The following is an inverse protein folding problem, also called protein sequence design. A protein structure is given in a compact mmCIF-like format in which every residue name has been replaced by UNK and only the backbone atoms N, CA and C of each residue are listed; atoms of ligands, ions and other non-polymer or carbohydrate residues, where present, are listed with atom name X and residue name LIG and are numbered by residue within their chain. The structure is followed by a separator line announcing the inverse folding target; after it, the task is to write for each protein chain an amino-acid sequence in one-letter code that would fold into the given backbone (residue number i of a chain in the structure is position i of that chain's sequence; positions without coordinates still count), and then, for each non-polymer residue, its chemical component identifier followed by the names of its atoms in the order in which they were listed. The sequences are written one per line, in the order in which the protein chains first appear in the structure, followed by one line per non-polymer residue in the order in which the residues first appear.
data_IF_464534718643
#
_entry.id   IF_464534718643
#
_cell.length_a   1.000
_cell.length_b   1.000
_cell.length_c   1.000
_cell.angle_alpha   90.00
_cell.angle_beta   90.00
_cell.angle_gamma   90.00
#
_symmetry.space_group_name_H-M   'P 1'
#
loop_
_entity.id
_entity.type
_entity.pdbx_description
1 polymer ?
#
# COMPACT_ATOMS: atom_id res chain seq x y z
N UNK A 1 54.25 -1.84 32.12
CA UNK A 1 53.09 -1.29 32.49
C UNK A 1 51.84 -0.40 31.86
N UNK A 2 53.00 -0.17 30.61
CA UNK A 2 52.31 0.64 29.84
C UNK A 2 51.68 0.22 28.39
N UNK A 3 51.76 -1.18 28.40
CA UNK A 3 51.46 -1.44 27.23
C UNK A 3 50.10 -2.30 27.04
N UNK A 4 49.61 -2.75 28.12
CA UNK A 4 48.56 -3.38 28.53
C UNK A 4 47.37 -2.13 28.46
N UNK A 5 47.34 -0.72 28.45
CA UNK A 5 46.42 0.22 29.27
C UNK A 5 45.68 0.27 27.59
N UNK A 6 46.73 0.48 26.15
CA UNK A 6 46.29 0.89 25.29
C UNK A 6 45.41 0.31 24.35
N UNK A 7 45.62 -1.40 24.79
CA UNK A 7 44.64 -2.04 23.84
C UNK A 7 43.18 -2.28 24.56
N UNK A 8 42.97 -1.94 26.10
CA UNK A 8 41.83 -1.90 26.67
C UNK A 8 40.98 -0.48 25.94
N UNK A 9 41.79 0.58 25.08
CA UNK A 9 41.17 1.68 25.05
C UNK A 9 40.54 1.56 23.97
N UNK A 10 41.52 0.75 23.00
CA UNK A 10 40.83 0.58 21.60
C UNK A 10 39.75 -0.43 21.75
N UNK A 11 39.43 -1.32 22.43
CA UNK A 11 38.41 -1.97 22.55
C UNK A 11 36.97 -1.15 23.08
N UNK A 12 37.23 -0.53 24.07
CA UNK A 12 36.67 0.48 24.64
C UNK A 12 35.96 0.79 23.64
N UNK A 13 36.35 1.75 22.72
CA UNK A 13 36.18 2.59 21.26
C UNK A 13 35.56 2.16 20.33
N UNK A 14 35.84 -0.07 19.77
CA UNK A 14 34.67 -0.41 19.15
C UNK A 14 33.95 -0.61 19.71
N UNK A 15 33.66 -0.47 21.23
CA UNK A 15 32.04 -0.94 21.65
C UNK A 15 31.29 0.24 21.67
N UNK A 16 32.24 1.24 21.76
CA UNK A 16 31.69 2.63 21.63
C UNK A 16 30.86 3.37 20.02
N UNK A 17 31.64 2.29 19.08
CA UNK A 17 30.81 2.35 17.76
C UNK A 17 29.55 1.29 17.67
N UNK A 18 29.35 1.19 18.54
CA UNK A 18 28.45 -0.06 18.16
C UNK A 18 26.91 0.76 18.97
N UNK A 19 27.04 2.44 18.49
CA UNK A 19 26.17 2.98 17.93
C UNK A 19 25.38 2.76 16.99
N UNK A 20 25.16 1.41 16.72
CA UNK A 20 24.66 1.02 15.36
C UNK A 20 23.45 1.18 15.33
N UNK A 21 22.69 2.40 14.43
CA UNK A 21 21.15 2.69 14.35
C UNK A 21 20.23 1.24 14.62
N UNK A 22 19.38 1.22 14.83
CA UNK A 22 18.35 0.43 15.36
C UNK A 22 17.90 0.02 13.63
N UNK A 23 18.25 -1.30 13.30
CA UNK A 23 17.74 -1.69 12.26
C UNK A 23 16.86 -2.45 12.33
N UNK A 24 15.60 -0.75 12.30
CA UNK A 24 13.91 -1.27 12.61
C UNK A 24 14.00 -1.16 11.02
N UNK A 25 13.37 -3.12 11.48
CA UNK A 25 12.62 -3.52 9.93
C UNK A 25 11.62 -2.16 9.35
N UNK A 26 11.29 -1.75 7.98
CA UNK A 26 10.28 -1.32 7.81
C UNK A 26 8.59 -2.17 7.99
N UNK A 27 7.99 -0.72 8.68
CA UNK A 27 6.54 -1.13 8.57
C UNK A 27 5.87 -1.08 7.48
N UNK A 28 5.46 -2.36 7.13
CA UNK A 28 4.44 -2.10 5.83
C UNK A 28 2.74 -2.60 6.68
N UNK A 29 2.11 -2.24 5.65
CA UNK A 29 0.80 -2.56 6.66
C UNK A 29 -0.37 -3.07 5.13
N UNK A 30 -0.84 -3.99 4.73
CA UNK A 30 -0.97 -5.08 5.47
C UNK A 30 0.69 -5.72 6.20
N UNK A 31 0.99 -6.82 7.11
CA UNK A 31 2.17 -6.92 7.32
C UNK A 31 2.43 -8.71 6.74
N UNK A 32 3.40 -8.63 5.61
CA UNK A 32 3.51 -9.80 4.91
C UNK A 32 3.73 -10.82 5.58
N UNK A 33 3.19 -12.17 4.70
CA UNK A 33 3.41 -13.50 5.30
C UNK A 33 5.07 -13.67 5.22
N UNK A 34 6.04 -12.77 4.27
CA UNK A 34 6.95 -13.63 4.57
C UNK A 34 8.39 -12.33 3.93
N UNK A 35 9.18 -11.77 5.30
CA UNK A 35 9.77 -10.24 4.56
C UNK A 35 11.49 -11.09 5.55
N UNK A 36 12.32 -10.69 4.73
CA UNK A 36 13.80 -10.72 5.18
C UNK A 36 14.36 -9.18 4.65
N UNK A 37 14.96 -8.62 5.67
CA UNK A 37 15.94 -7.66 4.95
C UNK A 37 17.24 -8.26 4.65
N UNK A 38 18.04 -7.34 3.58
CA UNK A 38 18.88 -7.57 2.87
C UNK A 38 20.15 -6.17 2.99
N UNK A 39 21.40 -6.47 2.19
CA UNK A 39 22.09 -5.32 2.54
C UNK A 39 21.91 -3.94 1.29
N UNK A 40 21.61 -2.99 1.71
CA UNK A 40 21.90 -1.57 0.73
C UNK A 40 20.84 -1.63 0.52
N UNK A 41 20.33 -0.12 -0.61
CA UNK A 41 18.84 0.34 -0.73
C UNK A 41 18.92 0.61 -2.19
N UNK A 42 17.81 0.21 -2.90
CA UNK A 42 17.42 0.67 -4.29
C UNK A 42 17.12 2.55 -4.50
N UNK A 43 18.09 3.38 -5.03
CA UNK A 43 17.32 4.75 -5.22
C UNK A 43 16.26 4.59 -6.36
N UNK A 44 14.90 5.41 -6.25
CA UNK A 44 14.61 6.03 -7.72
C UNK A 44 15.20 7.55 -7.76
N UNK A 45 15.36 7.52 -9.26
CA UNK A 45 14.93 8.79 -10.07
C UNK A 45 14.63 8.72 -11.40
N UNK A 46 14.85 9.90 -11.94
CA UNK A 46 14.26 9.92 -13.14
C UNK A 46 14.44 9.26 -14.74
N UNK A 47 15.25 8.46 -14.03
CA UNK A 47 16.15 7.87 -15.32
C UNK A 47 15.48 5.86 -14.87
N UNK A 48 15.04 5.64 -13.93
CA UNK A 48 14.70 4.29 -13.69
C UNK A 48 14.09 3.64 -14.46
N UNK A 49 13.96 2.95 -14.97
CA UNK A 49 13.26 1.77 -15.76
C UNK A 49 12.68 0.74 -15.95
N UNK A 50 11.39 0.85 -16.09
CA UNK A 50 10.20 -0.41 -15.38
C UNK A 50 10.02 -1.49 -16.42
N UNK A 51 10.81 -2.82 -16.88
CA UNK A 51 10.34 -3.59 -17.80
C UNK A 51 8.90 -4.35 -17.71
N UNK A 52 8.35 -4.08 -17.99
CA UNK A 52 6.83 -5.24 -17.87
C UNK A 52 7.07 -5.99 -19.09
N UNK A 53 5.80 -7.29 -18.91
CA UNK A 53 5.65 -8.11 -19.63
C UNK A 53 4.78 -7.92 -20.90
N UNK A 54 3.47 -6.92 -20.74
CA UNK A 54 2.96 -6.85 -21.65
C UNK A 54 1.76 -5.18 -21.55
N UNK A 55 0.72 -4.40 -22.06
CA UNK A 55 0.32 -4.18 -21.66
C UNK A 55 -0.53 -3.40 -20.18
N UNK A 56 -1.07 -4.77 -19.92
CA UNK A 56 -2.12 -4.87 -18.49
C UNK A 56 -0.77 -4.39 -17.47
N UNK A 57 -0.01 -5.11 -17.53
CA UNK A 57 1.28 -4.89 -16.67
C UNK A 57 1.46 -3.14 -16.80
N UNK A 58 1.84 -2.82 -17.39
CA UNK A 58 2.14 -1.20 -17.96
C UNK A 58 0.98 -0.56 -17.36
N UNK A 59 -0.12 -0.98 -17.32
CA UNK A 59 -1.11 -0.31 -16.47
C UNK A 59 -0.93 -0.37 -15.20
N UNK A 60 -0.21 -1.59 -14.42
CA UNK A 60 -0.29 -1.74 -13.55
C UNK A 60 1.02 -0.66 -12.91
N UNK A 61 2.03 -0.76 -13.24
CA UNK A 61 3.15 0.30 -13.03
C UNK A 61 3.05 1.69 -13.32
N UNK A 62 1.85 1.94 -13.83
CA UNK A 62 1.92 3.25 -14.49
C UNK A 62 1.05 3.68 -12.97
N UNK A 63 0.69 3.12 -12.02
CA UNK A 63 -0.14 3.46 -10.73
C UNK A 63 1.19 3.42 -10.10
N UNK A 64 1.94 2.99 -9.74
CA UNK A 64 3.46 3.45 -9.46
C UNK A 64 4.57 4.85 -10.08
N UNK A 65 4.32 4.62 -10.88
CA UNK A 65 4.75 6.22 -11.83
C UNK A 65 4.50 7.63 -11.65
N UNK A 66 2.80 7.18 -11.71
CA UNK A 66 1.93 8.44 -11.33
C UNK A 66 2.36 9.01 -9.74
N UNK A 67 2.55 8.18 -9.03
CA UNK A 67 2.71 8.30 -7.48
C UNK A 67 3.80 8.98 -7.22
N UNK A 68 4.96 9.00 -8.14
CA UNK A 68 6.22 9.26 -8.41
C UNK A 68 6.14 10.88 -8.49
N UNK A 69 5.27 11.07 -10.04
CA UNK A 69 5.52 12.09 -10.57
C UNK A 69 4.61 13.02 -9.74
N UNK A 70 3.60 13.02 -9.06
CA UNK A 70 2.71 13.61 -7.91
C UNK A 70 3.78 14.02 -7.16
N UNK A 71 4.31 13.15 -5.95
CA UNK A 71 5.19 13.33 -4.68
C UNK A 71 6.78 13.79 -5.28
N UNK A 72 7.20 13.10 -6.58
CA UNK A 72 8.71 13.49 -6.58
C UNK A 72 8.63 14.36 -7.86
N UNK A 73 7.85 14.61 -8.25
CA UNK A 73 8.02 15.73 -9.74
C UNK A 73 8.68 15.29 -11.11
N UNK A 74 8.58 13.70 -10.64
CA UNK A 74 9.41 12.64 -11.91
C UNK A 74 8.66 11.84 -11.95
N UNK A 75 8.74 11.20 -12.73
CA UNK A 75 8.16 9.45 -13.63
C UNK A 75 9.65 8.86 -13.75
N UNK A 76 9.68 7.47 -13.31
CA UNK A 76 10.18 6.08 -13.81
C UNK A 76 9.72 5.89 -15.01
N UNK A 77 10.26 5.55 -16.15
CA UNK A 77 10.04 5.26 -17.12
C UNK A 77 9.50 3.54 -17.45
N UNK A 78 8.58 3.85 -18.56
CA UNK A 78 8.21 1.91 -18.63
C UNK A 78 8.48 1.86 -19.96
N UNK A 79 9.19 0.56 -20.29
CA UNK A 79 9.01 -0.05 -21.57
C UNK A 79 8.86 -1.75 -21.57
N UNK A 80 8.01 -2.11 -22.41
CA UNK A 80 7.46 -3.47 -22.60
C UNK A 80 8.35 -4.17 -23.33
N UNK A 81 8.60 -5.43 -23.04
CA UNK A 81 9.54 -6.60 -23.13
C UNK A 81 11.24 -5.97 -23.42
N UNK A 82 11.62 -4.82 -22.51
CA UNK A 82 13.16 -4.63 -22.49
C UNK A 82 13.81 -5.89 -21.84
N UNK A 83 15.25 -5.78 -21.90
CA UNK A 83 16.14 -6.88 -21.46
C UNK A 83 16.97 -6.65 -20.39
N UNK A 84 16.82 -5.02 -19.95
CA UNK A 84 18.16 -4.63 -19.04
C UNK A 84 17.32 -3.29 -18.97
N UNK A 85 16.73 -3.52 -17.25
CA UNK A 85 15.95 -2.33 -16.56
C UNK A 85 16.34 -2.80 -14.79
N UNK A 86 15.78 -1.33 -14.18
CA UNK A 86 15.96 -1.26 -12.90
C UNK A 86 14.98 -1.86 -12.02
N UNK A 87 13.89 -2.08 -12.55
CA UNK A 87 12.50 -2.64 -12.51
C UNK A 87 11.97 -3.77 -12.82
N UNK A 88 11.59 -5.08 -12.56
CA UNK A 88 11.28 -5.72 -14.15
C UNK A 88 10.35 -6.78 -13.01
N UNK A 89 8.78 -6.82 -14.20
CA UNK A 89 8.06 -7.72 -13.55
C UNK A 89 7.86 -8.65 -14.60
N UNK A 90 7.86 -9.93 -13.84
CA UNK A 90 8.01 -11.12 -14.28
C UNK A 90 6.11 -12.05 -14.12
N UNK A 91 5.76 -12.71 -15.04
CA UNK A 91 4.77 -13.35 -14.62
C UNK A 91 5.00 -14.73 -14.11
N UNK A 92 4.89 -15.14 -13.06
CA UNK A 92 5.47 -16.69 -12.49
C UNK A 92 3.93 -17.42 -11.58
N UNK A 93 3.48 -18.02 -13.25
CA UNK A 93 2.16 -19.08 -13.16
C UNK A 93 2.31 -19.77 -12.01
N UNK A 94 3.32 -20.34 -10.71
CA UNK A 94 3.13 -21.07 -10.30
C UNK A 94 2.90 -20.88 -8.62
N UNK A 95 2.50 -18.90 -8.72
CA UNK A 95 1.81 -18.05 -7.64
C UNK A 95 0.03 -18.08 -7.85
N UNK A 96 -0.07 -18.31 -6.92
CA UNK A 96 -1.96 -18.46 -6.34
C UNK A 96 -2.10 -16.50 -6.92
N UNK A 97 -3.25 -16.45 -7.72
CA UNK A 97 -3.74 -15.03 -8.13
C UNK A 97 -3.16 -13.22 -7.62
N UNK A 98 -3.44 -13.84 -6.26
CA UNK A 98 -3.06 -12.23 -5.60
C UNK A 98 -1.74 -12.44 -4.51
N UNK A 99 -0.99 -13.43 -4.86
CA UNK A 99 0.66 -13.90 -4.68
C UNK A 99 0.84 -13.28 -5.23
N UNK A 100 2.22 -12.47 -4.78
CA UNK A 100 3.64 -12.53 -5.34
C UNK A 100 4.61 -12.40 -4.64
N UNK A 101 6.24 -12.35 -5.36
CA UNK A 101 7.56 -12.25 -4.51
C UNK A 101 7.76 -10.85 -5.62
N UNK A 102 8.44 -10.10 -3.90
CA UNK A 102 9.76 -9.13 -4.28
C UNK A 102 10.65 -9.25 -4.08
N UNK A 103 11.74 -8.91 -4.67
CA UNK A 103 12.97 -9.30 -4.42
C UNK A 103 13.57 -7.51 -4.73
N UNK A 104 14.20 -7.29 -4.16
CA UNK A 104 14.66 -5.43 -3.74
C UNK A 104 16.56 -5.67 -3.19
N UNK A 105 17.16 -5.67 -4.71
CA UNK A 105 18.73 -4.83 -4.47
C UNK A 105 19.11 -3.58 -5.11
N UNK A 106 20.00 -3.27 -4.45
CA UNK A 106 20.69 -2.19 -4.82
C UNK A 106 20.57 -1.76 -6.62
N UNK A 107 20.81 -2.92 -7.19
CA UNK A 107 20.60 -2.48 -8.49
C UNK A 107 19.60 -3.26 -9.17
N UNK A 108 18.69 -3.54 -8.67
CA UNK A 108 17.54 -4.16 -9.27
C UNK A 108 16.22 -4.45 -8.21
N UNK A 109 14.91 -4.28 -8.41
CA UNK A 109 13.80 -5.06 -8.37
C UNK A 109 13.10 -5.92 -9.07
N UNK A 110 13.24 -6.97 -8.58
CA UNK A 110 12.01 -7.78 -9.16
C UNK A 110 10.71 -8.44 -8.63
N UNK A 111 9.92 -8.04 -9.15
CA UNK A 111 8.58 -8.67 -9.14
C UNK A 111 7.58 -9.72 -10.08
N UNK A 112 7.38 -10.66 -8.99
CA UNK A 112 7.00 -12.14 -9.63
C UNK A 112 5.67 -11.89 -9.07
N UNK A 113 4.32 -12.31 -10.13
CA UNK A 113 2.85 -12.53 -9.77
C UNK A 113 2.24 -13.39 -10.93
N UNK A 114 1.60 -14.06 -10.59
CA UNK A 114 1.08 -14.64 -11.84
C UNK A 114 -0.14 -13.94 -12.33
N UNK A 115 -0.75 -12.91 -11.53
CA UNK A 115 -1.73 -12.01 -12.50
C UNK A 115 -1.95 -10.62 -11.99
N UNK A 116 -2.50 -9.78 -12.19
CA UNK A 116 -2.67 -8.35 -12.64
C UNK A 116 -2.70 -7.84 -10.56
N UNK A 117 -3.55 -8.55 -9.99
CA UNK A 117 -4.04 -8.51 -8.62
C UNK A 117 -2.43 -8.55 -8.19
N UNK A 118 -1.50 -9.71 -8.28
CA UNK A 118 -0.29 -9.94 -7.48
C UNK A 118 0.62 -8.63 -7.75
N UNK A 119 0.61 -8.21 -8.89
CA UNK A 119 1.45 -6.96 -9.77
C UNK A 119 1.21 -6.20 -8.95
N UNK A 120 0.01 -5.55 -8.52
CA UNK A 120 -0.71 -4.44 -8.13
C UNK A 120 -0.62 -4.40 -6.97
N UNK A 121 -0.60 -5.56 -5.92
CA UNK A 121 -0.10 -5.33 -4.42
C UNK A 121 1.22 -5.51 -4.48
N UNK A 122 2.15 -6.10 -5.38
CA UNK A 122 3.69 -5.51 -4.27
C UNK A 122 4.04 -4.27 -5.01
N UNK A 123 3.15 -3.44 -6.22
CA UNK A 123 3.58 -2.19 -5.94
C UNK A 123 3.08 -1.31 -5.05
N UNK A 124 1.86 -1.46 -4.00
CA UNK A 124 1.42 -1.31 -2.77
C UNK A 124 2.81 -1.51 -1.73
N UNK A 125 2.81 -2.41 -1.87
CA UNK A 125 4.03 -2.94 -0.90
C UNK A 125 5.36 -1.90 -0.99
N UNK A 126 5.49 -1.81 -1.89
CA UNK A 126 6.53 -0.67 -2.75
C UNK A 126 6.41 0.46 -2.13
N UNK A 127 5.40 1.42 -1.95
CA UNK A 127 4.42 2.33 -1.96
C UNK A 127 5.26 2.56 -0.40
N UNK A 128 4.75 1.65 0.46
CA UNK A 128 4.95 1.03 1.88
C UNK A 128 6.13 1.66 2.74
N UNK A 129 7.26 0.66 1.57
CA UNK A 129 8.55 1.05 1.44
C UNK A 129 9.21 2.36 1.52
N UNK A 130 8.40 3.08 0.41
CA UNK A 130 8.95 4.31 0.22
C UNK A 130 8.96 5.22 1.35
N UNK A 131 9.54 6.30 1.27
CA UNK A 131 9.82 7.46 2.16
C UNK A 131 8.35 8.09 2.30
N UNK A 132 7.40 8.05 3.88
CA UNK A 132 6.00 8.61 3.81
C UNK A 132 5.75 9.86 3.01
N UNK A 133 6.93 10.77 2.52
CA UNK A 133 6.37 12.01 1.43
C UNK A 133 5.79 11.51 -0.01
N UNK A 134 6.41 10.08 -0.38
CA UNK A 134 5.80 9.46 -1.35
C UNK A 134 3.74 9.66 -1.77
N UNK A 135 3.49 9.71 -0.44
CA UNK A 135 1.93 9.94 -0.53
C UNK A 135 1.34 11.71 -1.04
N UNK A 136 2.40 12.59 -0.75
CA UNK A 136 2.28 13.56 -1.14
C UNK A 136 1.64 13.77 -2.05
N UNK A 137 0.21 14.84 -2.20
CA UNK A 137 -0.21 15.79 -3.08
C UNK A 137 0.40 17.07 -4.42
N UNK A 138 1.21 16.81 -3.51
CA UNK A 138 2.45 17.88 -4.52
C UNK A 138 3.83 17.52 -4.14
N UNK A 139 4.64 18.01 -5.48
CA UNK A 139 6.09 17.72 -5.42
C UNK A 139 7.11 17.97 -3.68
N UNK A 140 7.78 17.29 -3.57
CA UNK A 140 8.18 17.48 -2.21
C UNK A 140 9.50 17.38 -2.55
N UNK A 141 10.75 18.21 -2.19
CA UNK A 141 11.91 18.54 -2.49
C UNK A 141 12.69 17.71 -1.31
N UNK A 142 14.46 17.47 -1.47
CA UNK A 142 15.18 17.10 -0.36
C UNK A 142 14.85 15.54 -0.12
N UNK A 143 14.45 14.71 -1.04
CA UNK A 143 13.72 13.79 -0.20
C UNK A 143 14.50 12.62 -1.15
N UNK A 144 15.21 11.64 -0.33
CA UNK A 144 16.36 10.73 -0.86
C UNK A 144 14.63 9.43 -1.53
N UNK A 145 14.38 9.18 -2.34
CA UNK A 145 13.69 8.51 -2.86
C UNK A 145 14.03 6.74 -3.06
N UNK A 146 14.13 5.89 -1.74
CA UNK A 146 14.87 4.32 -1.50
C UNK A 146 13.91 3.87 -1.33
N UNK A 147 14.40 2.56 -1.10
CA UNK A 147 13.39 1.82 -0.69
C UNK A 147 14.62 0.63 -0.31
N UNK A 148 14.45 -0.30 0.87
CA UNK A 148 15.71 -1.09 1.52
C UNK A 148 15.73 -2.25 0.70
N UNK A 149 16.83 -3.31 0.55
CA UNK A 149 16.84 -3.95 -0.03
C UNK A 149 16.33 -5.31 0.84
N UNK A 150 15.53 -6.01 0.38
CA UNK A 150 14.53 -7.13 0.95
C UNK A 150 14.12 -7.86 -0.04
N UNK A 151 13.62 -9.20 0.23
CA UNK A 151 12.76 -10.36 -0.03
C UNK A 151 12.06 -10.23 0.78
N UNK A 152 10.84 -9.98 0.27
CA UNK A 152 8.95 -10.38 0.47
C UNK A 152 8.53 -11.93 -0.15
N UNK A 153 7.82 -12.70 0.38
CA UNK A 153 7.08 -13.49 -0.55
C UNK A 153 5.62 -13.21 0.64
N UNK A 154 4.57 -12.78 -0.20
CA UNK A 154 3.38 -12.55 0.21
C UNK A 154 1.77 -12.77 -0.24
N UNK A 155 1.05 -13.00 -0.03
CA UNK A 155 -0.14 -13.20 -0.11
C UNK A 155 -1.51 -12.98 1.12
N UNK A 156 -2.89 -12.78 0.44
CA UNK A 156 -3.67 -12.86 1.49
C UNK A 156 -4.40 -14.00 2.67
N UNK A 157 -4.51 -13.77 3.95
CA UNK A 157 -5.02 -15.15 4.46
C UNK A 157 -6.68 -15.02 3.62
N UNK A 158 -6.87 -14.10 3.67
CA UNK A 158 -8.51 -14.35 2.77
C UNK A 158 -8.83 -13.75 1.55
N UNK A 159 -9.35 -14.36 0.60
CA UNK A 159 -9.48 -14.12 -0.68
C UNK A 159 -10.45 -13.19 -1.22
N UNK A 160 -11.35 -12.74 0.00
CA UNK A 160 -12.67 -11.67 0.00
C UNK A 160 -12.51 -10.75 1.57
N UNK A 161 -11.92 -9.71 0.98
CA UNK A 161 -11.96 -8.72 2.52
C UNK A 161 -12.87 -7.55 2.25
N UNK A 162 -14.02 -7.30 2.59
CA UNK A 162 -15.18 -6.76 2.52
C UNK A 162 -15.52 -5.84 3.12
N UNK A 163 -15.33 -4.28 3.02
CA UNK A 163 -15.85 -3.49 3.66
C UNK A 163 -17.20 -3.23 3.11
N UNK A 164 -18.14 -3.12 4.41
CA UNK A 164 -19.76 -2.38 4.28
C UNK A 164 -19.56 -1.53 4.72
N UNK A 165 -20.62 -0.76 4.12
CA UNK A 165 -21.22 0.68 4.27
C UNK A 165 -22.54 0.06 4.25
N UNK A 166 -23.68 0.94 5.50
CA UNK A 166 -24.58 1.31 5.68
C UNK A 166 -25.69 2.24 4.69
N UNK A 167 -24.26 3.52 4.54
CA UNK A 167 -24.54 4.21 3.78
C UNK A 167 -25.03 4.13 2.09
N UNK A 168 -26.11 4.51 1.39
CA UNK A 168 -25.69 3.88 0.31
C UNK A 168 -25.23 5.30 -0.78
N UNK A 169 -24.49 5.21 -1.71
CA UNK A 169 -23.84 5.02 -2.73
C UNK A 169 -23.67 7.05 -3.20
N UNK A 170 -25.26 7.46 -3.69
CA UNK A 170 -25.90 8.30 -3.92
C UNK A 170 -25.66 9.28 -2.62
N UNK A 171 -25.59 9.15 -1.19
CA UNK A 171 -25.41 9.91 -0.34
C UNK A 171 -24.06 9.96 -0.32
N UNK A 172 -22.59 9.61 -0.54
CA UNK A 172 -21.38 9.78 -0.42
C UNK A 172 -20.80 10.23 -1.52
N UNK A 173 -19.91 11.91 -1.13
CA UNK A 173 -19.43 12.95 -2.31
C UNK A 173 -18.52 11.88 -3.09
N UNK A 174 -18.56 12.23 -4.51
CA UNK A 174 -17.77 11.30 -5.11
C UNK A 174 -16.38 11.30 -4.85
N UNK A 175 -15.74 12.05 -4.68
CA UNK A 175 -14.15 12.39 -3.90
C UNK A 175 -14.00 11.87 -2.94
N UNK A 176 -15.05 11.53 -1.80
CA UNK A 176 -14.72 10.67 -0.81
C UNK A 176 -14.75 9.20 -1.09
N UNK A 177 -15.72 9.19 -1.83
CA UNK A 177 -15.58 7.22 -2.34
C UNK A 177 -14.57 7.30 -3.03
N UNK A 178 -13.85 8.00 -4.02
CA UNK A 178 -12.52 7.61 -4.41
C UNK A 178 -11.31 7.34 -3.28
N UNK A 179 -11.48 8.52 -2.41
CA UNK A 179 -10.12 8.86 -1.20
C UNK A 179 -10.51 7.23 0.14
N UNK A 180 -12.00 6.97 -0.39
CA UNK A 180 -12.10 5.65 0.46
C UNK A 180 -11.64 4.16 -0.79
N UNK A 181 -11.87 4.31 -1.77
CA UNK A 181 -10.99 3.20 -2.25
C UNK A 181 -9.70 3.14 -2.55
N UNK A 182 -9.07 4.53 -2.97
CA UNK A 182 -7.92 4.76 -3.25
C UNK A 182 -6.96 4.26 -1.73
N UNK A 183 -7.31 4.23 -0.22
CA UNK A 183 -7.08 3.94 0.87
C UNK A 183 -7.34 2.27 0.99
N UNK A 184 -8.34 1.52 0.90
CA UNK A 184 -8.92 0.56 0.49
C UNK A 184 -7.52 0.06 -0.03
N UNK A 185 -7.66 0.39 -1.88
CA UNK A 185 -6.43 -0.36 -2.78
C UNK A 185 -5.11 -0.08 -2.15
N UNK A 186 -4.60 0.69 -1.44
CA UNK A 186 -3.32 0.69 -0.52
C UNK A 186 -3.26 -0.27 0.13
N UNK A 187 -4.16 -1.02 0.96
CA UNK A 187 -4.46 -1.63 2.09
C UNK A 187 -4.18 -2.71 1.66
N UNK A 188 -4.94 -3.30 0.12
CA UNK A 188 -5.25 -4.46 -0.17
C UNK A 188 -6.67 -4.90 0.01
N UNK A 189 -7.39 -4.15 0.54
CA UNK A 189 -8.78 -4.70 0.72
C UNK A 189 -9.35 -4.59 -0.75
N UNK A 190 -10.31 -5.67 -1.17
CA UNK A 190 -10.49 -6.00 -2.77
C UNK A 190 -11.82 -5.92 -2.60
N UNK A 191 -13.03 -5.66 -2.02
CA UNK A 191 -14.43 -5.58 -1.82
C UNK A 191 -14.72 -4.34 -1.26
N UNK A 192 -15.89 -3.48 -1.57
CA UNK A 192 -16.65 -2.45 -1.39
C UNK A 192 -18.37 -2.86 -1.27
N UNK A 193 -19.20 -3.13 0.04
CA UNK A 193 -19.85 -3.47 -0.19
C UNK A 193 -21.38 -2.39 0.14
N UNK A 194 -22.31 -2.28 -0.59
CA UNK A 194 -23.14 -1.18 -0.34
C UNK A 194 -24.45 -2.01 0.82
N UNK A 195 -25.12 -1.98 1.23
CA UNK A 195 -25.60 -2.73 2.62
C UNK A 195 -27.34 -1.97 1.79
N UNK A 196 -27.63 -1.35 1.38
CA UNK A 196 -28.49 -0.59 0.76
C UNK A 196 -28.56 -0.09 -0.76
N UNK A 197 -29.15 -0.73 -2.02
CA UNK A 197 -29.59 -0.26 -2.86
C UNK A 197 -29.87 1.29 -3.04
N UNK A 198 -29.36 2.05 -4.34
CA UNK A 198 -29.90 3.53 -4.40
C UNK A 198 -30.88 3.11 -4.16
N UNK A 199 -31.77 4.20 -3.53
CA UNK A 199 -33.07 4.56 -3.78
C UNK A 199 -34.28 5.13 -4.57
N UNK A 200 -32.97 5.92 -5.59
CA UNK A 200 -33.51 6.68 -6.37
C UNK A 200 -32.56 6.42 -7.44
N UNK A 201 -33.30 5.95 -8.66
CA UNK A 201 -32.57 5.04 -9.98
C UNK A 201 -32.27 5.81 -11.13
N UNK A 202 -32.12 7.40 -11.22
CA UNK A 202 -32.08 8.82 -12.16
C UNK A 202 -30.71 7.91 -13.01
N UNK A 203 -30.78 8.18 -14.38
CA UNK A 203 -29.71 7.83 -15.32
C UNK A 203 -28.25 8.46 -15.17
N UNK A 204 -28.42 9.57 -14.10
CA UNK A 204 -27.31 10.23 -13.67
C UNK A 204 -26.90 9.63 -12.79
N UNK A 205 -27.57 9.18 -11.06
CA UNK A 205 -27.01 7.90 -10.44
C UNK A 205 -26.50 6.80 -10.86
N UNK A 206 -27.30 6.29 -12.09
CA UNK A 206 -26.87 4.93 -12.44
C UNK A 206 -25.54 5.16 -13.33
N UNK A 207 -25.18 6.35 -14.24
CA UNK A 207 -23.89 6.11 -15.07
C UNK A 207 -22.38 6.90 -13.62
N UNK A 208 -23.10 7.82 -12.58
CA UNK A 208 -22.87 7.64 -11.19
C UNK A 208 -22.13 6.25 -10.84
N UNK A 209 -22.69 5.55 -10.73
CA UNK A 209 -22.59 4.13 -9.90
C UNK A 209 -21.50 3.49 -11.06
N UNK A 210 -22.20 3.58 -12.60
CA UNK A 210 -20.81 2.52 -13.42
C UNK A 210 -18.98 3.45 -13.58
N UNK A 211 -19.40 4.67 -13.47
CA UNK A 211 -18.06 5.18 -13.64
C UNK A 211 -17.59 4.99 -12.29
N UNK A 212 -18.29 4.91 -11.14
CA UNK A 212 -17.21 4.32 -9.58
C UNK A 212 -17.24 3.17 -9.48
N UNK A 213 -17.89 2.11 -10.36
CA UNK A 213 -17.23 0.85 -10.12
C UNK A 213 -16.10 0.40 -11.59
N UNK A 214 -15.76 1.32 -12.43
CA UNK A 214 -14.92 1.09 -13.37
C UNK A 214 -13.38 1.50 -12.67
N UNK A 215 -14.06 2.88 -11.68
CA UNK A 215 -12.51 3.57 -11.19
C UNK A 215 -12.27 2.38 -9.78
N UNK A 216 -13.01 1.63 -9.50
CA UNK A 216 -13.25 0.88 -8.18
C UNK A 216 -12.28 -0.21 -8.88
N UNK A 217 -12.47 -0.96 -10.29
CA UNK A 217 -11.83 -1.78 -10.75
C UNK A 217 -10.46 -2.05 -11.11
N UNK A 218 -10.24 -0.54 -11.86
CA UNK A 218 -8.66 -0.08 -12.15
C UNK A 218 -7.88 -0.35 -10.55
N UNK A 219 -8.56 -0.09 -9.50
CA UNK A 219 -7.77 -0.04 -8.10
C UNK A 219 -7.84 -1.45 -7.72
N UNK A 220 -8.76 -2.55 -8.00
CA UNK A 220 -8.47 -3.80 -8.58
C UNK A 220 -9.87 -4.12 -7.04
N UNK A 221 -10.42 -3.13 -6.65
CA UNK A 221 -12.10 -3.24 -5.82
C UNK A 221 -13.08 -3.27 -6.68
N UNK A 222 -13.58 -4.84 -6.19
CA UNK A 222 -15.08 -4.60 -6.37
C UNK A 222 -16.38 -4.10 -5.94
N UNK A 223 -17.08 -3.25 -6.52
CA UNK A 223 -18.26 -3.18 -6.07
C UNK A 223 -19.33 -3.46 -5.69
N UNK A 224 -20.78 -3.69 -4.90
CA UNK A 224 -21.27 -4.49 -5.05
C UNK A 224 -22.75 -4.06 -4.17
N UNK A 225 -23.70 -4.29 -4.62
CA UNK A 225 -25.29 -3.66 -3.04
C UNK A 225 -25.78 -5.02 -2.95
N UNK A 226 -26.79 -4.75 -1.79
CA UNK A 226 -27.76 -5.47 -1.79
C UNK A 226 -27.58 -6.82 -0.44
N UNK A 227 -27.99 -7.90 -0.52
CA UNK A 227 -28.00 -9.05 0.64
C UNK A 227 -26.36 -9.56 0.04
N UNK A 228 -25.83 -9.42 1.29
CA UNK A 228 -24.06 -10.63 1.19
C UNK A 228 -24.45 -11.84 1.08
N UNK A 229 -23.78 -12.40 0.54
CA UNK A 229 -23.15 -14.36 0.59
C UNK A 229 -22.06 -13.47 0.63
N UNK A 230 -21.31 -14.79 1.96
CA UNK A 230 -19.65 -14.25 2.31
C UNK A 230 -19.11 -15.82 1.92
N UNK A 231 -18.10 -15.78 1.78
CA UNK A 231 -16.67 -16.60 1.53
C UNK A 231 -15.47 -15.52 1.72
N UNK A 232 -15.42 -15.25 2.98
CA UNK A 232 -14.57 -14.17 3.17
C UNK A 232 -14.11 -13.60 4.90
N UNK A 233 -13.96 -12.53 4.87
CA UNK A 233 -13.83 -11.63 6.22
C UNK A 233 -14.62 -10.13 5.70
N UNK A 234 -15.68 -10.38 6.47
CA UNK A 234 -16.72 -9.33 6.27
C UNK A 234 -16.18 -8.17 7.16
N UNK A 235 -16.32 -7.31 7.24
CA UNK A 235 -16.27 -5.55 8.27
C UNK A 235 -16.89 -4.34 8.27
N UNK A 236 -17.96 -3.92 8.96
CA UNK A 236 -18.91 -2.76 9.44
C UNK A 236 -17.75 -1.79 9.35
N UNK A 237 -18.02 -0.79 8.90
CA UNK A 237 -17.50 -0.01 9.23
C UNK A 237 -18.36 0.76 10.28
N UNK A 238 -17.81 1.08 11.67
CA UNK A 238 -18.25 1.97 12.75
C UNK A 238 -19.09 2.83 11.85
N UNK A 239 -20.21 3.92 12.63
CA UNK A 239 -21.18 5.16 12.28
C UNK A 239 -20.24 5.99 12.22
N UNK A 240 -19.72 6.10 13.04
CA UNK A 240 -18.62 7.36 13.40
C UNK A 240 -17.91 7.33 11.87
N UNK A 241 -17.10 6.26 11.62
CA UNK A 241 -16.41 6.62 10.36
C UNK A 241 -17.02 6.83 9.49
N UNK A 242 -18.60 5.85 9.19
CA UNK A 242 -18.88 6.37 8.31
C UNK A 242 -18.92 7.83 8.32
N UNK A 243 -19.74 8.94 8.95
CA UNK A 243 -19.96 10.08 9.34
C UNK A 243 -18.86 10.58 8.64
N UNK A 244 -17.76 9.76 8.74
CA UNK A 244 -16.48 10.70 7.91
C UNK A 244 -16.49 11.06 6.31
N UNK A 245 -16.86 9.64 6.14
CA UNK A 245 -16.75 9.53 4.42
C UNK A 245 -18.36 10.27 3.79
N UNK A 246 -19.27 10.87 4.71
CA UNK A 246 -20.46 11.55 4.04
C UNK A 246 -20.26 13.32 4.30
N UNK A 247 -18.94 13.39 4.95
CA UNK A 247 -18.64 14.52 5.16
C UNK A 247 -18.41 15.72 3.73
N UNK A 248 -18.80 16.58 3.62
CA UNK A 248 -18.22 17.59 2.24
C UNK A 248 -17.03 17.31 1.43
N UNK A 249 -16.06 17.04 2.32
CA UNK A 249 -15.18 16.39 2.03
C UNK A 249 -14.01 15.98 3.16
N UNK A 250 -13.26 14.31 3.12
CA UNK A 250 -12.49 13.79 3.89
C UNK A 250 -10.89 14.55 3.85
N UNK A 251 -10.74 15.45 2.38
CA UNK A 251 -9.03 15.90 2.15
C UNK A 251 -9.03 16.56 3.14
N UNK A 252 -10.10 17.74 3.79
CA UNK A 252 -9.79 18.61 4.56
C UNK A 252 -9.73 18.65 6.17
N UNK A 253 -9.60 17.35 6.65
CA UNK A 253 -9.53 17.19 8.21
C UNK A 253 -8.31 16.03 8.05
N UNK A 254 -7.11 16.54 8.32
CA UNK A 254 -6.00 15.55 8.84
C UNK A 254 -6.25 14.08 9.98
N UNK A 255 -7.37 14.63 10.51
CA UNK A 255 -7.74 13.75 11.48
C UNK A 255 -8.40 12.64 11.19
N UNK A 256 -9.62 12.68 10.57
CA UNK A 256 -10.70 12.43 9.98
C UNK A 256 -9.72 11.63 9.03
N UNK A 257 -9.00 11.83 8.18
CA UNK A 257 -7.86 11.05 7.30
C UNK A 257 -7.03 9.88 8.27
N UNK A 258 -6.37 10.46 9.27
CA UNK A 258 -5.83 9.25 10.13
C UNK A 258 -6.81 8.28 10.41
N UNK A 259 -7.97 8.83 11.25
CA UNK A 259 -9.08 7.95 11.78
C UNK A 259 -9.67 7.24 10.84
N UNK A 260 -10.14 7.14 9.66
CA UNK A 260 -10.46 6.49 8.64
C UNK A 260 -8.80 5.27 7.83
N UNK A 261 -7.91 6.11 8.08
CA UNK A 261 -7.18 4.75 7.68
C UNK A 261 -6.94 3.78 8.67
N UNK A 262 -6.90 3.95 9.96
CA UNK A 262 -6.66 3.40 11.20
C UNK A 262 -7.47 2.16 10.92
N UNK A 263 -8.84 2.80 10.83
CA UNK A 263 -9.40 1.43 10.55
C UNK A 263 -9.61 0.73 9.40
N UNK A 264 -9.32 1.18 8.47
CA UNK A 264 -8.96 0.34 7.37
C UNK A 264 -7.87 -0.57 7.42
N UNK A 265 -6.77 -0.22 8.14
CA UNK A 265 -5.58 -0.89 7.94
C UNK A 265 -5.85 -1.93 9.49
N UNK A 266 -6.44 -1.66 10.16
CA UNK A 266 -6.84 -2.66 11.33
C UNK A 266 -7.67 -3.88 10.76
N UNK A 267 -8.66 -3.12 9.97
CA UNK A 267 -9.09 -4.61 8.98
C UNK A 267 -8.54 -5.01 7.82
N UNK A 268 -7.66 -4.54 7.28
CA UNK A 268 -6.57 -4.57 6.13
C UNK A 268 -5.16 -5.97 6.97
N UNK A 269 -5.28 -5.59 7.91
CA UNK A 269 -3.87 -6.83 8.98
C UNK A 269 -5.20 -7.89 9.51
N UNK A 270 -6.25 -7.93 9.93
CA UNK A 270 -6.73 -9.18 10.20
C UNK A 270 -7.26 -9.75 9.08
N UNK A 271 -7.57 -9.22 7.92
CA UNK A 271 -7.63 -10.19 6.27
C UNK A 271 -6.40 -10.79 5.62
N UNK A 272 -5.37 -9.58 5.85
CA UNK A 272 -4.21 -10.18 5.28
C UNK A 272 -3.32 -10.80 6.12
N UNK A 273 -2.64 -10.54 7.20
CA UNK A 273 -1.82 -11.37 8.27
C UNK A 273 -1.72 -12.54 8.82
N UNK A 274 -0.87 -13.12 9.20
CA UNK A 274 -0.65 -13.89 10.15
C UNK A 274 -1.57 -13.84 11.49
N UNK A 275 -2.17 -14.64 12.02
CA UNK A 275 -3.43 -13.75 13.10
C UNK A 275 -2.20 -13.78 15.02
N UNK A 276 -1.05 -14.31 14.68
CA UNK A 276 0.18 -14.35 15.64
C UNK A 276 0.64 -12.98 15.75
N UNK A 277 0.64 -12.69 14.35
CA UNK A 277 1.02 -11.00 14.31
C UNK A 277 0.26 -9.74 14.53
N UNK A 278 -1.06 -10.53 13.99
CA UNK A 278 -2.43 -9.12 13.76
C UNK A 278 -2.85 -8.69 14.95
N UNK A 279 -2.48 -9.65 15.92
CA UNK A 279 -3.16 -9.62 17.24
C UNK A 279 -2.06 -9.39 18.90
N UNK A 280 -2.02 -7.98 18.80
CA UNK A 280 -1.80 -7.65 20.38
C UNK A 280 -1.10 -6.37 20.03
N UNK A 281 -0.41 -5.35 21.20
CA UNK A 281 0.23 -4.30 20.87
C UNK A 281 1.06 -3.84 20.18
N UNK A 282 1.83 -4.62 19.73
CA UNK A 282 2.36 -4.65 18.21
C UNK A 282 1.66 -3.62 16.87
N UNK A 283 0.76 -4.44 17.07
CA UNK A 283 -0.36 -4.25 15.83
C UNK A 283 -0.29 -2.68 16.25
N UNK A 284 -1.47 -2.43 17.39
CA UNK A 284 -1.65 -1.04 17.67
C UNK A 284 -1.10 0.27 17.51
N UNK A 285 0.38 -0.43 17.46
CA UNK A 285 1.39 1.05 17.79
C UNK A 285 2.06 1.15 15.81
N UNK A 286 2.03 0.04 15.26
CA UNK A 286 2.11 -0.18 14.12
C UNK A 286 0.89 0.89 12.91
N UNK A 287 -0.01 0.52 13.51
CA UNK A 287 -1.28 1.36 12.74
C UNK A 287 -1.16 2.65 13.36
N UNK A 288 -0.78 3.13 14.38
CA UNK A 288 -0.57 4.20 15.09
C UNK A 288 0.25 5.04 14.56
N UNK A 289 2.03 4.46 14.02
CA UNK A 289 3.03 4.99 13.66
C UNK A 289 2.59 5.59 12.19
N UNK A 290 1.93 4.25 11.70
CA UNK A 290 1.90 4.42 9.86
C UNK A 290 0.39 5.56 9.56
N UNK A 291 -0.58 5.73 10.62
CA UNK A 291 -1.17 6.99 10.70
C UNK A 291 -0.42 7.73 10.49
N UNK A 292 0.95 8.19 10.87
CA UNK A 292 1.54 9.52 10.67
C UNK A 292 1.98 9.66 9.85
N UNK A 293 1.95 8.53 8.57
CA UNK A 293 2.31 8.71 6.99
C UNK A 293 1.56 9.91 6.50
N UNK A 294 -0.01 10.01 7.08
CA UNK A 294 -0.67 10.59 6.35
C UNK A 294 -0.91 11.69 7.06
N UNK A 295 -0.27 12.50 7.22
CA UNK A 295 0.34 13.59 7.51
C UNK A 295 0.19 14.95 6.98
N UNK A 296 0.59 14.95 5.24
CA UNK A 296 0.27 15.98 4.61
C UNK A 296 -1.27 16.16 4.09
N UNK A 297 -1.32 16.95 2.98
CA UNK A 297 -2.86 16.72 2.77
C UNK A 297 -2.82 15.81 1.45
N UNK A 298 -3.02 14.06 2.42
CA UNK A 298 -2.92 13.10 1.68
C UNK A 298 -3.72 12.35 2.09
N UNK A 299 -5.55 12.12 1.52
CA UNK A 299 -5.61 10.51 0.86
C UNK A 299 -6.52 11.41 -0.61
#
# INVERSE_FOLDING_TARGET
MLLRVGIYSIFLIMMLVKCILPDEKPEIIPLPQQSVLDKGDFIFDPTTLISVENEKQAMIAQELTGIFNQAAGFSPQIAIQEKQADIIFRTDMSLSAEHYKLNISPSCILVEASGNKGFFYAIQTLRFLLPPAINSQTPVKNIQWNVPGMTIHDGPRYNNRTIVLHTPFNLIPKNNLEQLIDCMAMLKINRLHFIQEPYDRTPEIQQGLENMTSYAHSKKITISSGMTRSDGIISNLPFYVEQIIRKSNISDSKDDRKLLFKHLASIAEKSWANPLEAEGNKNSKRVEMLALYIESKTL
#
